data_IF_892859356411
#
_entry.id   IF_892859356411
#
_cell.length_a   1.000
_cell.length_b   1.000
_cell.length_c   1.000
_cell.angle_alpha   90.00
_cell.angle_beta   90.00
_cell.angle_gamma   90.00
#
_symmetry.space_group_name_H-M   'P 1'
#
loop_
_entity.id
_entity.type
_entity.pdbx_description
1 polymer ?
#
# COMPACT_ATOMS: atom_id res chain seq x y z
N UNK A 1 10.66 -41.61 -24.01
CA UNK A 1 11.69 -40.43 -24.14
C UNK A 1 11.10 -39.21 -24.21
N UNK A 2 9.98 -38.79 -23.08
CA UNK A 2 10.62 -37.31 -21.77
C UNK A 2 10.23 -36.21 -22.95
N UNK A 3 9.33 -35.36 -22.79
CA UNK A 3 9.05 -34.67 -21.91
C UNK A 3 9.33 -33.46 -22.09
N UNK A 4 8.16 -32.67 -23.11
CA UNK A 4 8.48 -30.91 -22.59
C UNK A 4 6.82 -30.43 -22.77
N UNK A 5 6.10 -30.55 -22.26
CA UNK A 5 4.62 -30.00 -21.57
C UNK A 5 5.11 -28.74 -21.39
N UNK A 6 5.02 -27.53 -22.02
CA UNK A 6 5.16 -26.40 -21.66
C UNK A 6 4.41 -25.78 -20.82
N UNK A 7 4.25 -26.03 -19.64
CA UNK A 7 3.37 -26.22 -18.46
C UNK A 7 2.29 -24.80 -18.26
N UNK A 8 1.29 -24.49 -18.20
CA UNK A 8 -0.05 -23.32 -18.10
C UNK A 8 0.70 -22.84 -16.54
N UNK A 9 1.66 -23.09 -16.33
CA UNK A 9 1.46 -22.71 -15.22
C UNK A 9 2.80 -21.03 -14.46
N UNK A 10 2.88 -20.45 -16.05
CA UNK A 10 3.39 -19.41 -15.88
C UNK A 10 2.76 -18.03 -15.62
N UNK A 11 1.20 -18.04 -15.27
CA UNK A 11 0.36 -16.80 -14.88
C UNK A 11 -0.27 -17.28 -13.67
N UNK A 12 0.41 -17.60 -12.75
CA UNK A 12 -0.49 -18.29 -11.16
C UNK A 12 -0.08 -16.69 -10.53
N UNK A 13 1.13 -16.00 -10.57
CA UNK A 13 1.73 -15.36 -9.82
C UNK A 13 1.95 -13.65 -10.75
N UNK A 14 1.50 -12.52 -10.15
CA UNK A 14 1.57 -11.60 -11.16
C UNK A 14 3.16 -10.88 -10.90
N UNK A 15 3.91 -10.49 -11.63
CA UNK A 15 5.71 -10.20 -11.59
C UNK A 15 6.07 -9.42 -10.53
N UNK A 16 6.90 -9.15 -10.03
CA UNK A 16 7.22 -8.61 -8.73
C UNK A 16 7.05 -7.00 -9.34
N UNK A 17 7.46 -6.67 -10.43
CA UNK A 17 6.80 -5.23 -10.63
C UNK A 17 5.18 -4.87 -10.21
N UNK A 18 4.48 -5.44 -10.74
CA UNK A 18 2.97 -5.31 -10.89
C UNK A 18 2.61 -4.93 -9.68
N UNK A 19 3.07 -6.09 -8.60
CA UNK A 19 2.35 -5.76 -6.92
C UNK A 19 3.10 -4.63 -6.64
N UNK A 20 4.45 -4.55 -6.87
CA UNK A 20 4.65 -3.41 -6.71
C UNK A 20 4.40 -2.05 -6.82
N UNK A 21 3.84 -1.79 -8.40
CA UNK A 21 3.01 -0.48 -8.57
C UNK A 21 1.45 -0.65 -7.82
N UNK A 22 1.19 -1.76 -7.73
CA UNK A 22 -0.30 -1.56 -6.75
C UNK A 22 0.23 -1.20 -5.09
N UNK A 23 1.10 -1.97 -4.77
CA UNK A 23 1.50 -0.59 -3.31
C UNK A 23 1.56 0.73 -3.19
N UNK A 24 2.56 1.22 -4.43
CA UNK A 24 3.04 1.94 -4.49
C UNK A 24 1.89 2.98 -4.95
N UNK A 25 0.83 2.27 -6.09
CA UNK A 25 -0.42 3.42 -5.96
C UNK A 25 -1.53 3.54 -5.06
N UNK A 26 -1.60 2.22 -4.04
CA UNK A 26 -2.69 2.23 -3.23
C UNK A 26 -2.20 3.10 -1.93
N UNK A 27 -0.49 2.64 -1.47
CA UNK A 27 -0.12 3.60 -0.61
C UNK A 27 -0.20 5.01 -0.54
N UNK A 28 0.40 5.14 -2.04
CA UNK A 28 0.30 6.61 -2.43
C UNK A 28 -0.91 7.16 -2.32
N UNK A 29 -2.00 6.97 -2.15
CA UNK A 29 -3.42 7.56 -2.52
C UNK A 29 -3.83 7.48 -0.85
N UNK A 30 -3.04 6.82 0.01
CA UNK A 30 -3.42 6.67 1.34
C UNK A 30 -2.93 7.94 1.70
N UNK A 31 -1.42 7.72 1.61
CA UNK A 31 -0.55 8.94 2.07
C UNK A 31 -1.55 10.48 1.93
N UNK A 32 -1.70 10.41 0.64
CA UNK A 32 -2.46 11.59 0.61
C UNK A 32 -3.75 11.81 0.69
N UNK A 33 -4.65 11.04 0.91
CA UNK A 33 -5.54 11.53 1.78
C UNK A 33 -5.70 11.66 3.29
N UNK A 34 -4.54 10.69 3.85
CA UNK A 34 -4.40 11.05 4.91
C UNK A 34 -3.88 12.55 5.37
N UNK A 35 -3.26 12.93 4.26
CA UNK A 35 -2.25 14.25 4.43
C UNK A 35 -3.21 15.38 4.41
N UNK A 36 -4.16 15.07 3.35
CA UNK A 36 -5.26 16.38 3.41
C UNK A 36 -6.23 16.30 4.63
N UNK A 37 -6.54 14.99 4.95
CA UNK A 37 -7.45 14.63 6.89
C UNK A 37 -6.71 15.80 7.43
N UNK A 38 -6.10 15.35 7.62
CA UNK A 38 -4.91 16.58 8.58
C UNK A 38 -5.09 17.87 8.07
N UNK A 39 -4.72 18.42 6.94
CA UNK A 39 -5.03 19.59 6.33
C UNK A 39 -6.41 20.48 6.61
N UNK A 40 -7.53 18.96 6.21
CA UNK A 40 -9.30 19.51 6.49
C UNK A 40 -9.22 19.72 8.08
N UNK A 41 -8.80 18.94 8.86
CA UNK A 41 -8.81 19.35 10.83
C UNK A 41 -8.29 20.71 10.91
N UNK A 42 -6.95 20.71 10.30
CA UNK A 42 -6.56 22.22 11.08
C UNK A 42 -7.10 23.55 10.36
N UNK A 43 -7.85 23.05 9.43
CA UNK A 43 -9.18 24.53 8.53
C UNK A 43 -10.35 24.50 9.57
N UNK A 44 -10.47 23.22 10.97
CA UNK A 44 -12.05 23.14 11.48
C UNK A 44 -12.51 22.30 10.34
N UNK A 45 -12.82 21.76 9.88
CA UNK A 45 -13.36 21.53 8.73
C UNK A 45 -13.40 19.56 8.85
N UNK A 46 -14.45 18.89 8.93
CA UNK A 46 -14.52 17.49 8.98
C UNK A 46 -14.05 16.27 8.30
N UNK A 47 -12.67 16.15 8.64
CA UNK A 47 -11.84 15.13 8.02
C UNK A 47 -12.41 13.50 7.22
N UNK A 48 -13.39 12.88 8.12
CA UNK A 48 -13.77 11.67 8.24
C UNK A 48 -13.98 10.76 6.33
N UNK A 49 -14.40 11.47 5.65
CA UNK A 49 -14.53 11.22 4.57
C UNK A 49 -13.27 11.15 3.56
N UNK A 50 -12.06 12.05 3.69
CA UNK A 50 -10.96 11.61 3.57
C UNK A 50 -10.26 10.30 3.93
N UNK A 51 -10.48 10.47 5.61
CA UNK A 51 -9.96 9.14 6.38
C UNK A 51 -10.49 7.90 5.81
N UNK A 52 -11.59 7.50 5.73
CA UNK A 52 -12.50 7.03 5.18
C UNK A 52 -11.83 6.11 3.67
N UNK A 53 -11.76 6.96 2.57
CA UNK A 53 -10.98 7.02 1.64
C UNK A 53 -9.36 6.37 1.69
N UNK A 54 -8.72 7.29 2.96
CA UNK A 54 -7.27 7.21 2.50
C UNK A 54 -7.38 5.27 3.50
N UNK A 55 -8.44 4.53 4.35
CA UNK A 55 -8.43 3.39 4.87
C UNK A 55 -8.36 2.07 3.59
N UNK A 56 -9.36 3.00 3.20
CA UNK A 56 -10.17 1.72 1.71
C UNK A 56 -8.82 1.75 0.67
N UNK A 57 -8.18 2.75 0.51
CA UNK A 57 -6.80 2.79 -0.35
C UNK A 57 -6.09 1.58 0.80
N UNK A 58 -5.44 2.15 1.65
CA UNK A 58 -4.26 1.21 2.62
C UNK A 58 -4.98 -0.06 2.59
N UNK A 59 -5.82 -0.15 3.01
CA UNK A 59 -6.26 -2.08 2.64
C UNK A 59 -5.68 -2.60 1.27
N UNK A 60 -6.48 -2.18 0.45
CA UNK A 60 -5.86 -2.26 -1.41
C UNK A 60 -4.30 -2.49 -1.08
N UNK A 61 -3.25 -1.47 -0.57
CA UNK A 61 -1.85 -1.53 -0.74
C UNK A 61 -1.84 -2.55 0.15
N UNK A 62 -2.51 -3.03 1.80
CA UNK A 62 -1.80 -3.60 2.62
C UNK A 62 -2.44 -5.45 2.03
N UNK A 63 -3.50 -5.30 1.68
CA UNK A 63 -3.63 -6.72 0.52
C UNK A 63 -2.13 -7.33 -0.55
N UNK A 64 -2.29 -5.94 -1.18
CA UNK A 64 -0.84 -6.08 -2.22
C UNK A 64 0.23 -6.43 -1.38
N UNK A 65 0.56 -5.81 -0.43
CA UNK A 65 1.86 -6.02 0.36
C UNK A 65 1.68 -7.41 1.16
N UNK A 66 0.87 -8.11 1.34
CA UNK A 66 0.72 -9.41 2.02
C UNK A 66 0.87 -10.59 0.73
N UNK A 67 0.23 -10.08 -0.96
CA UNK A 67 0.98 -10.89 -1.82
C UNK A 67 2.36 -11.16 -2.36
N UNK A 68 2.91 -10.06 -1.78
CA UNK A 68 4.20 -9.98 -1.79
C UNK A 68 5.23 -11.02 -0.70
N UNK A 69 4.59 -10.82 0.42
CA UNK A 69 4.87 -11.89 1.03
C UNK A 69 4.85 -12.87 1.18
N UNK A 70 3.90 -13.43 0.27
CA UNK A 70 3.57 -14.81 -0.28
C UNK A 70 4.64 -15.28 -1.31
N UNK A 71 4.65 -14.60 -2.00
CA UNK A 71 5.93 -14.38 -3.17
C UNK A 71 6.78 -14.80 -2.56
N UNK A 72 7.51 -13.37 -1.55
CA UNK A 72 8.55 -13.86 -0.66
C UNK A 72 8.80 -15.45 -0.05
N UNK A 73 8.11 -15.59 0.50
CA UNK A 73 7.56 -17.22 1.01
C UNK A 73 8.11 -18.50 0.46
N UNK A 74 7.45 -18.32 -0.97
CA UNK A 74 7.80 -18.93 -2.38
C UNK A 74 8.98 -19.34 -3.08
N UNK A 75 9.80 -17.85 -3.06
CA UNK A 75 11.23 -17.74 -3.15
C UNK A 75 10.75 -17.03 -4.58
N UNK A 76 9.66 -16.58 -4.98
CA UNK A 76 9.30 -15.79 -6.35
C UNK A 76 9.16 -14.43 -6.52
N UNK A 77 9.44 -13.54 -4.84
CA UNK A 77 9.60 -12.07 -5.06
C UNK A 77 11.17 -11.52 -5.85
N UNK A 78 10.98 -10.92 -6.48
CA UNK A 78 11.95 -10.50 -6.99
C UNK A 78 12.67 -8.65 -6.15
N UNK A 79 13.69 -8.72 -6.09
CA UNK A 79 14.43 -7.64 -4.66
C UNK A 79 15.13 -6.90 -5.65
N UNK A 80 14.83 -5.56 -5.87
CA UNK A 80 15.39 -4.44 -6.09
C UNK A 80 14.84 -3.01 -5.94
N UNK A 81 15.25 -1.49 -6.37
CA UNK A 81 15.02 -0.53 -5.90
C UNK A 81 13.05 -0.16 -5.83
N UNK A 82 12.56 -0.70 -7.09
CA UNK A 82 10.99 -0.57 -7.01
C UNK A 82 10.38 -0.95 -5.75
N UNK A 83 10.77 -2.27 -5.53
CA UNK A 83 10.08 -2.84 -4.06
C UNK A 83 10.44 -2.03 -3.02
N UNK A 84 11.51 -2.43 -2.94
CA UNK A 84 12.00 -0.95 -1.51
C UNK A 84 11.18 0.60 -1.76
N UNK A 85 10.89 0.92 -2.71
CA UNK A 85 9.93 2.25 -3.18
C UNK A 85 8.87 1.71 -2.61
N UNK A 86 8.11 0.98 -2.69
CA UNK A 86 7.08 0.26 -2.31
C UNK A 86 7.38 0.41 -1.31
N UNK A 87 7.86 -0.66 -0.47
CA UNK A 87 7.77 -0.46 0.84
C UNK A 87 8.11 0.42 1.86
N UNK A 88 8.67 1.80 1.24
CA UNK A 88 8.86 3.08 1.90
C UNK A 88 7.68 3.95 1.64
N UNK A 89 6.57 3.32 0.09
CA UNK A 89 5.93 4.36 0.61
C UNK A 89 4.55 3.61 1.79
N UNK A 90 4.48 2.73 1.66
CA UNK A 90 3.31 1.74 2.73
C UNK A 90 3.55 1.80 3.71
N UNK A 91 5.19 1.75 4.01
CA UNK A 91 5.28 2.32 5.81
C UNK A 91 5.04 3.44 5.73
N UNK A 92 5.64 4.67 4.83
CA UNK A 92 5.57 6.20 5.17
C UNK A 92 3.66 6.23 5.27
N UNK A 93 2.97 5.66 4.66
CA UNK A 93 1.28 6.35 5.15
C UNK A 93 0.82 5.40 6.26
N UNK A 94 1.14 4.00 6.45
CA UNK A 94 0.73 3.44 8.15
C UNK A 94 0.74 4.24 8.88
N UNK A 95 2.36 4.99 8.92
CA UNK A 95 2.53 5.85 9.90
C UNK A 95 1.99 7.17 9.85
N UNK A 96 1.70 7.45 9.11
CA UNK A 96 0.79 8.74 8.79
C UNK A 96 -0.83 8.73 10.06
N UNK A 97 -0.75 6.91 8.87
CA UNK A 97 -2.18 6.65 9.79
C UNK A 97 -2.39 6.41 11.42
N UNK A 98 -1.33 6.23 11.63
CA UNK A 98 -0.90 5.82 12.81
C UNK A 98 -0.87 6.71 13.90
N UNK A 99 -0.31 7.83 13.49
CA UNK A 99 -0.35 9.42 14.03
C UNK A 99 -1.60 10.50 13.81
N UNK A 100 -2.71 9.95 12.96
CA UNK A 100 -3.60 10.84 12.24
C UNK A 100 -4.49 10.97 13.59
N UNK A 101 -4.91 10.18 14.13
CA UNK A 101 -6.22 10.22 15.15
C UNK A 101 -5.75 11.89 16.30
N UNK A 102 -3.98 11.36 16.83
CA UNK A 102 -3.94 12.45 17.54
C UNK A 102 -3.24 13.61 16.90
N UNK A 103 -3.37 13.53 15.59
CA UNK A 103 -3.16 15.27 15.37
C UNK A 103 -4.57 15.53 15.26
N UNK A 104 -5.32 15.10 14.47
CA UNK A 104 -6.78 15.45 14.21
C UNK A 104 -7.26 15.95 16.25
N UNK A 105 -7.26 15.03 16.76
CA UNK A 105 -7.79 15.71 17.81
C UNK A 105 -6.63 17.25 18.63
N UNK A 106 -5.43 17.04 17.87
CA UNK A 106 -4.57 18.03 18.25
C UNK A 106 -5.07 19.92 17.81
N UNK A 107 -5.63 19.24 16.33
CA UNK A 107 -6.13 20.46 15.62
C UNK A 107 -7.29 20.79 15.98
N UNK A 108 -8.31 20.21 16.47
CA UNK A 108 -9.37 20.93 17.27
C UNK A 108 -9.65 21.50 18.99
N UNK A 109 -7.79 21.72 19.47
CA UNK A 109 -7.87 22.32 20.61
C UNK A 109 -7.37 23.67 19.99
#
# INVERSE_FOLDING_TARGET
MADQAGSVEELANPPYEAVSFQIISFAGTAKSCYLEAIECAKRGEDPNELIEQGDEAFRAASEAHHQALQMEAQGTLGCGLLLIHAETILISAETIKGLLPTIVELAER
#
